data_IF_479409913686
#
_entry.id   IF_479409913686
#
_cell.length_a   1.000
_cell.length_b   1.000
_cell.length_c   1.000
_cell.angle_alpha   90.00
_cell.angle_beta   90.00
_cell.angle_gamma   90.00
#
_symmetry.space_group_name_H-M   'P 1'
#
loop_
_entity.id
_entity.type
_entity.pdbx_description
1 polymer ?
#
# COMPACT_ATOMS: atom_id res chain seq x y z
N UNK A 1 3.41 -24.91 -54.58
CA UNK A 1 2.13 -25.08 -54.04
C UNK A 1 0.86 -23.57 -54.40
N UNK A 2 -0.22 -24.38 -55.16
CA UNK A 2 -0.85 -23.30 -55.40
C UNK A 2 -1.68 -23.06 -54.59
N UNK A 3 -2.49 -21.86 -54.53
CA UNK A 3 -2.99 -20.54 -54.01
C UNK A 3 -4.09 -21.59 -53.18
N UNK A 4 -4.75 -22.17 -53.47
CA UNK A 4 -5.89 -22.78 -52.58
C UNK A 4 -5.13 -23.84 -51.86
N UNK A 5 -3.68 -24.45 -52.04
CA UNK A 5 -3.45 -25.51 -51.19
C UNK A 5 -2.55 -24.17 -49.52
N UNK A 6 -2.40 -23.33 -50.15
CA UNK A 6 -2.31 -22.64 -48.86
C UNK A 6 -3.62 -21.87 -48.22
N UNK A 7 -4.38 -21.82 -49.00
CA UNK A 7 -5.76 -21.43 -48.39
C UNK A 7 -6.09 -22.56 -46.95
N UNK A 8 -6.52 -24.21 -47.75
CA UNK A 8 -6.37 -24.88 -46.78
C UNK A 8 -5.59 -25.62 -45.67
N UNK A 9 -4.24 -24.86 -46.11
CA UNK A 9 -3.43 -25.20 -44.92
C UNK A 9 -3.64 -24.06 -43.77
N UNK A 10 -4.21 -23.29 -43.83
CA UNK A 10 -4.51 -22.04 -43.55
C UNK A 10 -5.40 -22.19 -42.33
N UNK A 11 -6.73 -22.76 -43.10
CA UNK A 11 -7.50 -22.89 -42.60
C UNK A 11 -7.55 -24.34 -41.29
N UNK A 12 -6.86 -25.24 -41.79
CA UNK A 12 -6.69 -26.39 -40.95
C UNK A 12 -5.88 -25.86 -39.95
N UNK A 13 -5.18 -25.08 -39.85
CA UNK A 13 -4.22 -24.40 -38.63
C UNK A 13 -5.10 -23.48 -37.44
N UNK A 14 -6.27 -22.98 -37.98
CA UNK A 14 -7.28 -21.95 -37.18
C UNK A 14 -7.68 -22.85 -36.41
N UNK A 15 -8.16 -23.76 -35.92
CA UNK A 15 -9.14 -24.83 -34.65
C UNK A 15 -7.80 -25.15 -34.21
N UNK A 16 -6.50 -25.44 -34.37
CA UNK A 16 -5.23 -25.21 -33.40
C UNK A 16 -5.04 -24.05 -32.16
N UNK A 17 -5.50 -23.23 -32.85
CA UNK A 17 -5.11 -21.98 -31.71
C UNK A 17 -6.19 -21.71 -30.68
N UNK A 18 -7.74 -22.23 -31.07
CA UNK A 18 -8.96 -22.24 -29.86
C UNK A 18 -8.95 -23.27 -28.80
N UNK A 19 -7.98 -23.93 -28.80
CA UNK A 19 -7.51 -25.00 -27.34
C UNK A 19 -7.32 -24.27 -26.41
N UNK A 20 -6.83 -23.20 -25.85
CA UNK A 20 -6.16 -22.86 -24.74
C UNK A 20 -7.54 -21.51 -24.03
N UNK A 21 -8.78 -23.08 -23.70
CA UNK A 21 -9.36 -22.90 -22.52
C UNK A 21 -8.73 -22.96 -21.38
N UNK A 22 -8.14 -22.54 -20.75
CA UNK A 22 -7.87 -22.75 -19.26
C UNK A 22 -9.37 -22.92 -18.76
N UNK A 23 -9.48 -24.53 -18.40
CA UNK A 23 -10.62 -24.92 -17.48
C UNK A 23 -10.45 -24.06 -16.35
N UNK A 24 -11.21 -23.02 -16.01
CA UNK A 24 -11.55 -22.50 -14.81
C UNK A 24 -12.54 -23.01 -13.92
N UNK A 25 -12.22 -23.72 -12.77
CA UNK A 25 -13.39 -24.35 -12.33
C UNK A 25 -14.01 -23.39 -11.66
N UNK A 26 -15.63 -24.05 -13.03
CA UNK A 26 -16.98 -22.85 -11.98
C UNK A 26 -17.57 -23.55 -11.26
N UNK A 27 -17.82 -22.92 -10.10
CA UNK A 27 -18.65 -22.88 -8.69
C UNK A 27 -20.20 -22.30 -9.26
N UNK A 28 -20.95 -23.19 -8.45
CA UNK A 28 -22.60 -22.58 -8.78
C UNK A 28 -22.31 -21.56 -7.58
N UNK A 29 -23.90 -20.91 -7.85
CA UNK A 29 -23.90 -19.95 -6.81
C UNK A 29 -25.19 -20.68 -5.97
N UNK A 30 -24.22 -20.88 -5.07
CA UNK A 30 -25.05 -20.97 -3.89
C UNK A 30 -24.34 -20.94 -2.69
N UNK A 31 -24.63 -21.28 -1.15
CA UNK A 31 -23.80 -20.77 0.00
C UNK A 31 -22.73 -21.35 -0.07
N UNK A 32 -22.61 -23.02 -0.49
CA UNK A 32 -21.33 -24.05 -0.55
C UNK A 32 -20.07 -23.23 -1.95
N UNK A 33 -20.95 -23.02 -3.26
CA UNK A 33 -20.20 -22.79 -4.12
C UNK A 33 -19.46 -21.69 -4.21
N UNK A 34 -20.29 -20.50 -3.55
CA UNK A 34 -19.52 -18.86 -3.48
C UNK A 34 -18.58 -19.36 -2.01
N UNK A 35 -18.45 -19.85 -0.83
CA UNK A 35 -17.36 -20.26 -0.42
C UNK A 35 -16.34 -21.21 -0.57
N UNK A 36 -16.25 -22.06 -1.38
CA UNK A 36 -15.17 -23.05 -2.19
C UNK A 36 -14.71 -21.87 -3.24
N UNK A 37 -15.39 -20.92 -4.27
CA UNK A 37 -15.04 -20.21 -4.89
C UNK A 37 -13.46 -18.97 -4.56
N UNK A 38 -14.62 -18.30 -3.10
CA UNK A 38 -13.20 -17.53 -2.20
C UNK A 38 -12.25 -18.36 -1.65
N UNK A 39 -12.47 -19.52 -0.92
CA UNK A 39 -11.12 -19.98 -0.74
C UNK A 39 -10.36 -20.59 -1.28
N UNK A 40 -10.71 -20.83 -3.21
CA UNK A 40 -9.92 -21.00 -4.03
C UNK A 40 -9.20 -19.81 -4.58
N UNK A 41 -10.16 -19.11 -4.52
CA UNK A 41 -9.33 -17.48 -5.10
C UNK A 41 -7.87 -17.40 -4.42
N UNK A 42 -8.21 -17.24 -2.68
CA UNK A 42 -7.46 -16.98 -1.83
C UNK A 42 -5.93 -17.77 -1.71
N UNK A 43 -6.17 -18.97 -1.72
CA UNK A 43 -5.21 -20.75 -2.43
C UNK A 43 -4.39 -20.05 -3.44
N UNK A 44 -4.89 -19.71 -4.13
CA UNK A 44 -4.08 -19.70 -5.60
C UNK A 44 -3.10 -18.27 -5.78
N UNK A 45 -4.08 -17.14 -4.77
CA UNK A 45 -3.38 -15.97 -5.61
C UNK A 45 -3.09 -15.00 -4.42
N UNK A 46 -3.41 -15.32 -3.17
CA UNK A 46 -2.77 -14.35 -1.88
C UNK A 46 -1.23 -14.80 -1.58
N UNK A 47 -0.48 -13.76 -1.15
CA UNK A 47 0.71 -14.42 -1.42
C UNK A 47 1.42 -14.33 -0.33
N UNK A 48 0.51 -14.17 0.95
CA UNK A 48 1.89 -13.85 2.27
C UNK A 48 0.83 -15.20 3.17
N UNK A 49 0.55 -16.28 2.35
CA UNK A 49 0.40 -17.40 3.88
C UNK A 49 1.17 -17.71 4.60
N UNK A 50 2.82 -18.47 3.91
CA UNK A 50 3.86 -18.66 4.16
C UNK A 50 4.73 -17.72 5.59
N UNK A 51 4.52 -16.31 5.28
CA UNK A 51 5.05 -15.48 6.06
C UNK A 51 4.11 -15.21 7.14
N UNK A 52 2.96 -15.07 7.10
CA UNK A 52 2.15 -15.21 8.34
C UNK A 52 1.89 -16.45 9.28
N UNK A 53 2.42 -17.48 8.53
CA UNK A 53 2.21 -18.70 9.18
C UNK A 53 0.39 -19.49 9.14
N UNK A 54 0.04 -18.98 7.95
CA UNK A 54 -1.28 -19.25 8.00
C UNK A 54 -1.28 -20.63 7.35
N UNK A 55 -2.05 -21.83 7.79
CA UNK A 55 -2.14 -22.97 7.18
C UNK A 55 -4.22 -22.83 6.64
N UNK A 56 -3.93 -22.35 5.29
CA UNK A 56 -4.92 -22.02 4.67
C UNK A 56 -6.18 -23.36 4.72
N UNK A 57 -6.01 -24.16 5.00
CA UNK A 57 -6.33 -25.69 4.26
C UNK A 57 -7.09 -25.94 5.81
N UNK A 58 -6.78 -25.33 6.90
CA UNK A 58 -7.14 -25.80 8.30
C UNK A 58 -8.29 -24.59 8.85
N UNK A 59 -8.00 -23.64 8.06
CA UNK A 59 -8.83 -22.80 7.71
C UNK A 59 -10.22 -22.78 7.27
N UNK A 60 -10.29 -23.31 5.86
CA UNK A 60 -11.31 -24.08 4.92
C UNK A 60 -12.30 -24.96 6.01
N UNK A 61 -10.87 -25.85 6.43
CA UNK A 61 -11.74 -27.29 7.18
C UNK A 61 -12.88 -26.36 8.68
N UNK A 62 -12.35 -25.38 9.03
CA UNK A 62 -12.79 -24.83 10.35
C UNK A 62 -14.06 -23.92 9.63
N UNK A 63 -14.26 -23.66 8.45
CA UNK A 63 -15.67 -22.61 8.38
C UNK A 63 -16.25 -23.47 7.67
N UNK A 64 -16.00 -24.23 6.88
CA UNK A 64 -17.16 -25.09 5.88
C UNK A 64 -17.84 -25.62 6.81
N UNK A 65 -17.50 -26.14 8.04
CA UNK A 65 -18.28 -26.81 9.13
C UNK A 65 -19.60 -25.98 9.07
N UNK A 66 -19.43 -24.53 8.73
CA UNK A 66 -20.84 -23.77 9.51
C UNK A 66 -21.77 -23.18 8.29
N UNK A 67 -21.34 -24.45 7.38
CA UNK A 67 -22.31 -23.51 6.13
C UNK A 67 -23.88 -24.95 6.35
N UNK A 68 -24.34 -24.46 5.88
CA UNK A 68 -26.10 -24.81 5.39
C UNK A 68 -26.19 -24.54 4.15
N UNK A 69 -26.85 -25.39 3.74
CA UNK A 69 -28.00 -25.33 2.02
C UNK A 69 -28.92 -23.63 1.71
N UNK A 70 -29.56 -23.84 3.02
CA UNK A 70 -30.40 -22.99 3.14
C UNK A 70 -29.98 -21.59 4.29
N UNK A 71 -28.66 -21.13 4.53
CA UNK A 71 -28.41 -20.43 4.97
C UNK A 71 -28.64 -18.81 4.20
N UNK A 72 -28.66 -17.57 4.72
CA UNK A 72 -29.17 -16.47 4.43
C UNK A 72 -27.92 -16.03 4.40
N UNK A 73 -27.70 -15.21 2.73
CA UNK A 73 -26.71 -14.21 2.17
C UNK A 73 -25.89 -13.49 3.20
N UNK A 74 -26.80 -13.00 4.11
CA UNK A 74 -25.68 -12.46 5.42
C UNK A 74 -25.10 -12.87 6.32
N UNK A 75 -25.07 -14.13 6.39
CA UNK A 75 -25.27 -15.08 7.55
C UNK A 75 -23.86 -15.78 6.82
N UNK A 76 -23.69 -15.90 5.14
CA UNK A 76 -22.82 -16.48 4.16
C UNK A 76 -21.59 -15.77 4.36
N UNK A 77 -21.82 -14.34 4.78
CA UNK A 77 -20.93 -13.06 4.03
C UNK A 77 -20.50 -12.95 5.35
N UNK A 78 -20.93 -12.95 6.73
CA UNK A 78 -20.26 -13.06 7.76
C UNK A 78 -18.84 -14.54 8.05
N UNK A 79 -19.38 -15.92 7.88
CA UNK A 79 -18.35 -17.14 7.51
C UNK A 79 -17.52 -16.11 7.11
N UNK A 80 -17.23 -16.47 5.50
CA UNK A 80 -16.48 -16.03 4.74
C UNK A 80 -16.14 -14.83 5.34
N UNK A 81 -16.46 -13.75 5.93
CA UNK A 81 -15.64 -12.56 6.41
C UNK A 81 -14.93 -12.96 7.72
N UNK A 82 -15.16 -13.53 8.35
CA UNK A 82 -14.27 -14.32 9.72
C UNK A 82 -13.25 -15.36 8.96
N UNK A 83 -13.50 -16.44 7.31
CA UNK A 83 -11.98 -16.72 7.31
C UNK A 83 -11.31 -15.43 6.31
N UNK A 84 -11.48 -14.66 5.99
CA UNK A 84 -11.10 -14.02 5.69
C UNK A 84 -9.98 -12.85 6.42
N UNK A 85 -10.72 -13.11 7.97
CA UNK A 85 -10.07 -12.34 9.28
C UNK A 85 -9.15 -12.76 9.43
N UNK A 86 -8.61 -14.10 9.57
CA UNK A 86 -8.02 -14.70 9.88
C UNK A 86 -6.57 -14.91 9.60
N UNK A 87 -6.26 -13.97 8.38
CA UNK A 87 -5.44 -13.54 7.24
C UNK A 87 -4.52 -12.32 8.20
N UNK A 88 -5.39 -11.55 9.06
CA UNK A 88 -4.81 -10.09 9.41
C UNK A 88 -4.50 -9.15 8.53
N UNK A 89 -4.32 -8.89 7.25
CA UNK A 89 -4.29 -8.10 6.73
C UNK A 89 -5.25 -6.99 5.66
N UNK A 90 -4.36 -5.74 6.10
CA UNK A 90 -5.49 -5.33 5.75
C UNK A 90 -5.80 -4.63 3.96
N UNK A 91 -5.25 -5.19 3.12
CA UNK A 91 -5.82 -5.37 1.96
C UNK A 91 -6.42 -6.45 1.45
N UNK A 92 -6.69 -7.54 2.48
CA UNK A 92 -7.65 -8.53 2.22
C UNK A 92 -9.40 -7.51 2.58
N UNK A 93 -10.45 -7.91 1.90
CA UNK A 93 -12.13 -7.11 2.07
C UNK A 93 -12.26 -8.15 1.00
N UNK A 94 -13.92 -7.99 1.93
CA UNK A 94 -15.06 -8.77 1.36
C UNK A 94 -16.01 -7.79 0.94
N UNK A 95 -16.78 -7.88 -0.24
CA UNK A 95 -17.32 -6.26 -0.15
C UNK A 95 -19.04 -7.26 -1.00
N UNK A 96 -19.99 -6.94 -0.36
CA UNK A 96 -21.73 -6.88 -1.12
C UNK A 96 -22.01 -5.68 -1.52
N UNK A 97 -23.27 -5.64 -2.58
CA UNK A 97 -24.07 -5.06 -2.22
C UNK A 97 -25.10 -4.24 -0.94
N UNK A 98 -24.52 -4.93 0.72
CA UNK A 98 -25.11 -4.57 1.74
C UNK A 98 -24.04 -4.41 3.12
N UNK A 99 -23.05 -5.39 2.51
CA UNK A 99 -22.05 -5.05 3.86
C UNK A 99 -20.80 -4.99 3.18
N UNK A 100 -19.58 -5.19 3.86
CA UNK A 100 -18.24 -4.69 3.32
C UNK A 100 -17.14 -5.36 4.84
N UNK A 101 -16.79 -6.33 4.84
CA UNK A 101 -15.85 -6.38 6.08
C UNK A 101 -14.33 -6.51 5.70
N UNK A 102 -13.30 -5.65 6.57
CA UNK A 102 -12.08 -5.43 6.22
C UNK A 102 -11.40 -5.81 7.45
N UNK A 103 -10.01 -6.26 7.67
CA UNK A 103 -9.19 -6.42 9.13
C UNK A 103 -9.01 -4.70 9.39
N UNK A 104 -8.48 -4.13 10.37
CA UNK A 104 -8.05 -2.60 10.52
C UNK A 104 -7.56 -3.25 11.86
N UNK A 105 -7.02 -4.48 12.66
CA UNK A 105 -6.56 -4.67 13.94
C UNK A 105 -4.70 -4.21 13.41
N UNK A 106 -4.58 -4.13 12.46
CA UNK A 106 -2.77 -3.28 11.86
C UNK A 106 -2.92 -2.34 12.49
N UNK A 107 -3.51 -1.57 12.97
CA UNK A 107 -3.45 -0.21 13.37
C UNK A 107 -4.79 0.46 14.66
N UNK A 108 -5.45 -0.33 14.84
CA UNK A 108 -6.50 -0.14 15.97
C UNK A 108 -5.96 -0.56 16.95
N UNK A 109 -4.92 -1.20 17.53
CA UNK A 109 -4.16 -1.72 18.89
C UNK A 109 -2.76 -0.95 18.71
N UNK A 110 -2.91 0.52 18.30
CA UNK A 110 -1.68 1.14 18.45
C UNK A 110 -2.15 2.69 18.52
N UNK A 111 -0.99 3.35 19.30
CA UNK A 111 -1.45 4.36 19.62
C UNK A 111 -1.45 5.27 18.32
N UNK A 112 -2.10 6.25 18.01
CA UNK A 112 -2.32 7.38 16.69
C UNK A 112 -1.04 8.10 16.86
N UNK A 113 -0.59 8.58 17.68
CA UNK A 113 0.85 9.62 17.52
C UNK A 113 -0.01 10.76 16.23
N UNK A 114 -0.97 11.20 16.20
CA UNK A 114 -1.39 11.89 15.23
C UNK A 114 -2.48 13.27 15.66
N UNK A 115 -2.56 14.08 15.69
CA UNK A 115 -3.74 15.10 16.39
C UNK A 115 -3.46 15.87 14.79
N UNK A 116 -4.89 16.02 14.77
CA UNK A 116 -5.16 16.92 13.30
C UNK A 116 -5.44 18.83 13.68
N UNK A 117 -5.76 18.85 15.35
CA UNK A 117 -5.22 19.93 15.78
C UNK A 117 -4.14 20.39 15.89
N UNK A 118 -3.10 19.73 16.46
CA UNK A 118 -2.19 20.35 16.05
C UNK A 118 -1.11 20.46 14.88
N UNK A 119 -1.91 19.56 13.54
CA UNK A 119 -1.50 19.77 12.52
C UNK A 119 -1.73 21.60 12.00
N UNK A 120 -2.94 21.42 11.98
CA UNK A 120 -3.69 22.87 11.79
C UNK A 120 -3.22 23.75 12.59
N UNK A 121 -2.28 23.76 13.66
CA UNK A 121 -1.53 24.33 14.85
C UNK A 121 -0.50 25.34 14.23
N UNK A 122 0.31 23.75 13.95
CA UNK A 122 1.16 24.63 12.64
C UNK A 122 1.18 25.18 11.42
N UNK A 123 -0.11 24.55 10.12
CA UNK A 123 -0.57 25.29 9.33
C UNK A 123 -0.70 26.88 9.75
N UNK A 124 -1.44 27.02 10.79
CA UNK A 124 -1.86 28.13 10.63
C UNK A 124 -3.22 28.48 9.73
N UNK A 125 -3.18 29.81 9.12
CA UNK A 125 -4.16 30.15 8.76
C UNK A 125 -3.71 30.81 7.16
N UNK A 126 -2.13 30.39 6.93
CA UNK A 126 -1.45 31.44 6.03
C UNK A 126 -0.73 29.68 5.37
N UNK A 127 -0.83 29.21 5.39
CA UNK A 127 -0.92 28.00 4.60
C UNK A 127 -0.79 27.87 3.21
N UNK A 128 -0.48 27.02 2.09
CA UNK A 128 -0.39 27.34 1.18
C UNK A 128 -1.09 25.69 1.00
N UNK A 129 -1.83 26.04 -0.81
CA UNK A 129 -2.00 24.49 -1.17
C UNK A 129 -1.86 24.32 -2.62
N UNK A 130 -0.93 23.10 -3.33
CA UNK A 130 -0.81 22.64 -4.75
C UNK A 130 -1.51 21.52 -4.50
N UNK A 131 -2.54 21.47 -4.98
CA UNK A 131 -3.40 20.47 -5.61
C UNK A 131 -3.62 19.61 -4.36
N UNK A 132 -3.36 18.42 -4.16
CA UNK A 132 -3.60 17.82 -2.91
C UNK A 132 -2.45 17.79 -1.33
N UNK A 133 -1.14 18.90 -1.70
CA UNK A 133 -0.33 19.39 -0.88
C UNK A 133 -0.64 20.53 -0.03
N UNK A 134 -0.81 20.25 1.16
CA UNK A 134 -0.38 21.03 2.02
C UNK A 134 0.51 21.44 3.01
N UNK A 135 1.29 22.99 2.71
CA UNK A 135 2.00 23.22 2.80
C UNK A 135 2.61 24.58 3.31
N UNK A 136 4.26 25.05 4.01
CA UNK A 136 4.09 26.35 4.70
C UNK A 136 5.73 26.61 5.65
N UNK A 137 6.18 27.36 5.20
CA UNK A 137 7.36 27.75 5.52
C UNK A 137 7.19 27.74 7.27
N UNK A 138 7.56 26.93 8.47
CA UNK A 138 7.81 27.32 9.88
C UNK A 138 8.71 28.31 10.13
N UNK A 139 8.48 29.12 11.37
CA UNK A 139 9.36 30.20 11.09
C UNK A 139 10.86 29.63 11.96
N UNK A 140 11.23 29.02 12.16
CA UNK A 140 12.42 28.15 12.09
C UNK A 140 13.21 27.86 10.90
N UNK A 141 12.75 28.48 9.23
CA UNK A 141 13.38 28.54 8.00
C UNK A 141 13.21 26.71 7.98
N UNK A 142 11.66 25.76 8.31
CA UNK A 142 11.89 24.75 8.05
C UNK A 142 10.98 24.36 6.82
N UNK A 143 10.74 23.68 5.50
CA UNK A 143 9.56 23.40 4.81
C UNK A 143 9.27 22.25 5.86
N UNK A 144 7.24 22.93 5.64
CA UNK A 144 6.63 21.47 5.93
C UNK A 144 5.56 21.46 5.14
N UNK A 145 5.73 19.98 4.67
CA UNK A 145 4.93 19.57 3.96
C UNK A 145 3.87 18.39 4.67
N UNK A 146 2.63 18.46 4.68
CA UNK A 146 1.58 17.70 4.89
C UNK A 146 1.01 17.34 3.72
N UNK A 147 0.79 15.85 3.71
CA UNK A 147 0.66 14.89 2.38
C UNK A 147 -0.15 13.94 2.72
N UNK A 148 -1.70 13.73 2.82
CA UNK A 148 -2.74 13.47 3.50
C UNK A 148 -3.06 11.62 3.03
N UNK A 149 -2.67 11.71 1.72
CA UNK A 149 -3.60 10.18 0.67
C UNK A 149 -2.37 10.04 -0.15
N UNK A 150 -2.26 9.28 -1.16
CA UNK A 150 -1.16 8.93 -2.40
C UNK A 150 -2.84 8.72 -3.36
N UNK A 151 -3.56 8.57 -2.91
CA UNK A 151 -5.04 8.59 -3.67
C UNK A 151 -5.29 10.28 -4.49
N UNK A 152 -4.99 10.97 -3.93
CA UNK A 152 -5.21 12.09 -4.44
C UNK A 152 -3.87 12.73 -5.45
N UNK A 153 -3.54 12.20 -6.56
CA UNK A 153 -2.57 13.10 -7.51
C UNK A 153 -2.11 14.54 -7.52
N UNK A 154 -0.88 14.86 -7.72
CA UNK A 154 -0.76 16.11 -7.76
C UNK A 154 -0.10 16.46 -9.51
N UNK A 155 -0.21 17.31 -10.11
CA UNK A 155 1.00 18.00 -11.42
C UNK A 155 2.35 18.28 -11.16
N UNK A 156 3.26 17.78 -12.07
CA UNK A 156 4.51 18.19 -12.09
C UNK A 156 4.95 19.47 -11.08
N UNK A 157 4.23 20.53 -12.28
CA UNK A 157 4.13 22.30 -11.87
C UNK A 157 3.95 22.09 -10.30
N UNK A 158 2.96 21.20 -9.33
CA UNK A 158 2.20 21.41 -8.49
C UNK A 158 3.43 21.40 -7.60
N UNK A 159 4.42 20.31 -6.98
CA UNK A 159 5.45 19.81 -6.51
C UNK A 159 6.45 21.04 -6.52
N UNK A 160 7.13 21.01 -8.44
CA UNK A 160 8.15 22.19 -8.24
C UNK A 160 7.84 23.32 -7.74
N UNK A 161 6.47 23.87 -7.74
CA UNK A 161 6.33 25.18 -7.23
C UNK A 161 6.40 25.33 -5.81
N UNK A 162 5.86 24.37 -4.99
CA UNK A 162 6.59 23.41 -3.73
C UNK A 162 7.58 23.68 -3.25
N UNK A 163 8.92 23.08 -3.89
CA UNK A 163 10.16 22.90 -3.76
C UNK A 163 10.83 23.80 -4.41
N UNK A 164 10.15 24.89 -4.99
CA UNK A 164 10.86 26.21 -5.26
C UNK A 164 10.60 27.64 -3.93
N UNK A 165 9.82 26.92 -3.73
CA UNK A 165 8.93 27.92 -2.59
C UNK A 165 10.36 27.58 -0.96
N UNK A 166 10.43 26.31 -0.77
CA UNK A 166 11.44 25.87 0.37
C UNK A 166 12.45 25.79 -0.14
N UNK A 167 13.01 26.47 -1.33
CA UNK A 167 14.33 26.59 -1.48
C UNK A 167 15.06 27.01 -0.74
N UNK A 168 14.91 28.26 -0.28
CA UNK A 168 15.79 29.25 0.76
C UNK A 168 15.98 28.60 2.43
N UNK A 169 14.73 27.85 2.17
CA UNK A 169 15.06 26.44 3.92
C UNK A 169 16.07 25.68 3.55
N UNK A 170 16.15 25.85 5.21
CA UNK A 170 17.63 24.86 5.33
C UNK A 170 17.25 23.54 5.25
N UNK A 171 15.82 22.64 5.65
CA UNK A 171 15.50 21.23 5.58
C UNK A 171 14.04 21.36 5.18
N UNK A 172 13.62 20.12 4.93
CA UNK A 172 12.56 19.80 4.76
C UNK A 172 11.44 18.44 5.64
N UNK A 173 10.74 18.85 6.06
CA UNK A 173 9.78 17.64 7.12
C UNK A 173 8.60 17.58 5.68
N UNK A 174 8.71 16.43 6.03
CA UNK A 174 7.40 15.39 4.89
C UNK A 174 6.46 15.03 5.98
N UNK A 175 5.23 15.38 6.24
CA UNK A 175 4.08 14.61 7.04
C UNK A 175 3.03 14.12 6.50
N UNK A 176 2.99 12.38 6.67
CA UNK A 176 2.65 11.38 6.00
C UNK A 176 1.75 10.72 6.91
N UNK A 177 2.01 11.08 8.23
CA UNK A 177 1.13 10.23 9.29
C UNK A 177 -0.67 10.61 8.95
N UNK A 178 -0.98 8.91 9.07
CA UNK A 178 -2.70 9.06 8.64
C UNK A 178 -2.56 8.53 7.12
N UNK A 179 -1.88 8.44 6.28
CA UNK A 179 -1.92 8.60 4.84
C UNK A 179 -1.71 7.02 4.86
N UNK A 180 -2.84 6.59 4.70
CA UNK A 180 -3.05 5.23 4.09
C UNK A 180 -2.93 4.66 2.95
N UNK A 181 -2.03 5.07 1.99
CA UNK A 181 -1.49 4.69 0.71
C UNK A 181 -2.54 5.61 -0.33
N UNK A 182 -2.30 4.54 -1.46
CA UNK A 182 -3.19 4.81 -2.67
C UNK A 182 -1.99 4.20 -3.64
N UNK A 183 -1.73 5.53 -5.12
CA UNK A 183 -1.08 5.16 -6.27
C UNK A 183 0.08 4.69 -5.70
N UNK A 184 0.86 3.66 -5.97
CA UNK A 184 2.95 3.36 -6.13
C UNK A 184 2.82 4.83 -6.77
N UNK A 185 2.39 4.92 -8.22
CA UNK A 185 3.24 5.95 -9.24
C UNK A 185 2.97 7.23 -8.84
N UNK A 186 1.97 7.70 -7.67
CA UNK A 186 2.27 8.75 -7.14
C UNK A 186 3.45 9.09 -5.72
N UNK A 187 3.72 7.65 -5.50
CA UNK A 187 4.68 7.41 -4.21
C UNK A 187 6.33 7.55 -5.03
N UNK A 188 6.40 6.93 -6.15
CA UNK A 188 7.50 6.96 -6.90
C UNK A 188 7.68 8.92 -7.01
N UNK A 189 6.79 9.36 -7.87
CA UNK A 189 6.46 10.45 -8.47
C UNK A 189 6.79 11.72 -7.28
N UNK A 190 6.68 11.25 -6.03
CA UNK A 190 6.78 12.29 -5.00
C UNK A 190 8.70 11.74 -4.57
N UNK A 191 8.99 10.28 -4.55
CA UNK A 191 10.42 9.99 -4.29
C UNK A 191 11.35 10.24 -5.30
N UNK A 192 10.82 10.44 -6.50
CA UNK A 192 11.74 10.80 -7.41
C UNK A 192 12.42 12.39 -7.36
N UNK A 193 11.81 13.12 -6.71
CA UNK A 193 12.18 14.57 -6.63
C UNK A 193 13.48 14.57 -5.63
N UNK A 194 13.77 13.31 -5.07
CA UNK A 194 14.55 13.29 -3.50
C UNK A 194 16.46 12.37 -4.26
N UNK A 195 15.98 12.32 -5.22
CA UNK A 195 17.03 11.42 -6.08
C UNK A 195 17.80 12.02 -7.23
N UNK A 196 19.11 12.40 -7.22
CA UNK A 196 20.05 12.63 -8.55
C UNK A 196 20.48 11.21 -9.82
N UNK A 197 20.21 10.18 -9.50
CA UNK A 197 20.40 9.13 -10.24
C UNK A 197 19.42 8.30 -9.66
N UNK A 198 19.58 7.47 -10.66
CA UNK A 198 18.78 6.38 -10.57
C UNK A 198 19.45 5.16 -9.62
N UNK A 199 18.28 5.31 -8.67
CA UNK A 199 17.98 4.15 -7.63
C UNK A 199 17.06 2.61 -7.53
N UNK A 200 18.11 1.58 -6.61
CA UNK A 200 17.36 0.31 -6.24
C UNK A 200 16.78 1.15 -5.28
N UNK A 201 15.28 0.82 -5.16
CA UNK A 201 14.22 1.28 -3.93
C UNK A 201 13.56 -0.60 -3.29
N UNK A 202 14.27 -1.20 -3.92
CA UNK A 202 13.64 -2.65 -3.57
C UNK A 202 13.29 -3.64 -4.37
N UNK A 203 12.09 -4.68 -3.99
CA UNK A 203 12.07 -6.17 -5.02
C UNK A 203 10.56 -6.16 -5.18
N UNK A 204 9.83 -6.76 -5.87
CA UNK A 204 8.65 -7.06 -6.29
C UNK A 204 8.58 -8.23 -6.71
N UNK A 205 8.04 -9.70 -6.43
CA UNK A 205 7.60 -10.66 -6.97
C UNK A 205 5.90 -10.68 -7.92
N UNK A 206 5.56 -11.41 -8.63
CA UNK A 206 4.63 -12.11 -9.07
C UNK A 206 4.10 -13.02 -8.87
N UNK A 207 3.18 -13.76 -9.13
CA UNK A 207 2.61 -15.33 -9.06
C UNK A 207 2.76 -15.51 -10.18
N UNK A 208 3.30 -16.71 -10.61
CA UNK A 208 3.36 -17.13 -12.26
C UNK A 208 2.68 -18.70 -11.87
N UNK A 209 2.04 -19.56 -10.60
CA UNK A 209 1.18 -20.38 -10.64
C UNK A 209 0.13 -20.33 -9.53
N UNK A 210 -0.29 -21.49 -9.22
CA UNK A 210 -0.97 -21.61 -8.81
C UNK A 210 -0.50 -22.27 -6.93
N UNK A 211 0.50 -22.47 -6.79
CA UNK A 211 0.82 -23.16 -5.68
C UNK A 211 0.93 -21.88 -4.93
N UNK A 212 1.46 -21.93 -3.76
CA UNK A 212 1.20 -20.81 -2.34
C UNK A 212 2.91 -19.79 -2.84
N UNK A 213 3.71 -20.56 -3.22
CA UNK A 213 5.57 -20.40 -3.58
C UNK A 213 5.29 -19.95 -5.00
N UNK A 214 4.50 -20.42 -5.73
CA UNK A 214 4.91 -20.58 -7.47
C UNK A 214 4.80 -18.71 -7.32
N UNK A 215 6.30 -17.90 -7.81
CA UNK A 215 6.26 -16.82 -7.39
C UNK A 215 7.67 -16.56 -8.39
N UNK A 216 7.46 -15.48 -9.18
CA UNK A 216 8.63 -15.17 -10.26
C UNK A 216 9.61 -14.92 -9.63
N UNK A 217 11.49 -14.34 -10.55
CA UNK A 217 12.24 -13.89 -9.26
C UNK A 217 11.89 -12.68 -9.06
N UNK A 218 12.82 -12.08 -8.18
CA UNK A 218 12.56 -10.69 -7.57
C UNK A 218 13.11 -9.66 -8.33
N UNK A 219 12.22 -9.08 -9.14
CA UNK A 219 12.36 -8.45 -10.21
C UNK A 219 12.72 -6.48 -9.22
N UNK A 220 13.80 -5.96 -9.52
CA UNK A 220 14.13 -4.74 -9.42
C UNK A 220 13.08 -3.81 -9.30
N UNK A 221 12.89 -2.58 -8.28
CA UNK A 221 12.11 -1.43 -7.89
C UNK A 221 13.29 -0.76 -8.61
N UNK A 222 12.81 -0.05 -9.26
CA UNK A 222 13.97 1.72 -9.32
C UNK A 222 13.18 2.74 -9.35
N UNK A 223 13.56 3.85 -8.65
CA UNK A 223 13.17 5.15 -9.09
C UNK A 223 13.95 5.77 -10.10
N UNK A 224 13.87 6.71 -10.97
CA UNK A 224 14.56 7.57 -12.01
C UNK A 224 14.60 8.91 -11.44
N UNK A 225 15.35 9.85 -11.37
CA UNK A 225 15.57 11.65 -11.13
C UNK A 225 14.54 12.02 -11.91
N UNK A 226 13.24 12.93 -11.33
CA UNK A 226 12.65 13.89 -11.81
C UNK A 226 13.46 14.52 -12.35
N UNK A 227 12.92 14.94 -14.13
CA UNK A 227 13.16 16.16 -14.72
C UNK A 227 13.03 17.27 -14.55
N UNK A 228 12.23 17.66 -13.08
CA UNK A 228 11.70 19.12 -12.94
C UNK A 228 12.76 19.17 -11.32
N UNK A 229 11.82 20.20 -10.57
CA UNK A 229 12.95 21.06 -9.35
C UNK A 229 12.88 19.59 -8.65
N UNK A 230 14.13 19.50 -7.84
CA UNK A 230 14.88 18.11 -6.91
C UNK A 230 14.93 19.32 -5.90
N UNK A 231 15.23 18.51 -4.41
CA UNK A 231 15.45 18.45 -3.07
C UNK A 231 16.87 17.71 -3.07
N UNK A 232 17.93 18.84 -2.31
CA UNK A 232 19.02 18.14 -1.76
C UNK A 232 19.36 18.18 -0.69
N UNK A 233 18.70 19.27 -0.06
CA UNK A 233 19.00 19.26 1.67
C UNK A 233 18.37 17.99 2.67
N UNK A 234 18.50 18.08 3.90
CA UNK A 234 17.95 17.23 4.58
C UNK A 234 16.66 17.17 5.10
N UNK A 235 15.55 15.60 4.16
CA UNK A 235 14.74 15.84 4.91
C UNK A 235 14.25 14.43 6.12
N UNK A 236 13.44 14.91 6.63
CA UNK A 236 12.35 14.12 7.85
C UNK A 236 11.35 13.98 6.99
N UNK A 237 11.04 12.40 6.92
CA UNK A 237 9.65 11.76 7.09
C UNK A 237 8.93 11.69 8.48
N UNK A 238 7.67 12.33 8.41
CA UNK A 238 7.43 11.74 9.82
C UNK A 238 6.02 10.51 9.49
N UNK A 239 6.09 9.72 10.38
CA UNK A 239 5.09 8.37 10.34
C UNK A 239 4.46 7.88 11.51
N UNK A 240 3.42 7.45 11.76
CA UNK A 240 3.04 6.64 12.38
C UNK A 240 2.27 5.49 11.75
N UNK A 241 1.46 4.35 12.68
CA UNK A 241 1.01 3.29 12.52
C UNK A 241 -0.01 3.09 11.27
N UNK A 242 -0.90 4.75 10.97
CA UNK A 242 -1.41 4.11 9.82
C UNK A 242 -0.81 4.59 7.87
N UNK A 243 0.55 4.61 8.38
CA UNK A 243 1.28 4.90 7.14
C UNK A 243 1.29 3.52 6.58
N UNK A 244 0.50 3.39 5.62
CA UNK A 244 0.12 1.74 4.91
C UNK A 244 0.27 1.83 3.36
N UNK A 245 0.65 0.70 2.81
CA UNK A 245 0.05 0.25 1.36
C UNK A 245 1.29 1.61 0.45
N UNK A 246 0.52 1.89 -0.23
CA UNK A 246 1.76 2.63 -1.32
C UNK A 246 2.15 4.10 -0.29
N UNK A 247 1.86 4.98 1.39
CA UNK A 247 2.68 5.23 1.72
C UNK A 247 3.66 4.46 2.61
N UNK A 248 3.64 3.26 2.86
CA UNK A 248 4.75 2.14 3.38
C UNK A 248 6.00 1.94 2.69
N UNK A 249 5.27 2.11 1.41
CA UNK A 249 6.22 2.31 -0.02
C UNK A 249 6.92 3.26 -0.63
N UNK A 250 6.41 4.17 -0.28
CA UNK A 250 6.93 5.76 0.01
C UNK A 250 8.19 6.09 1.14
N UNK A 251 7.63 5.25 2.36
CA UNK A 251 8.82 5.31 3.33
C UNK A 251 9.89 4.70 3.00
N UNK A 252 9.84 3.52 2.12
CA UNK A 252 10.83 2.43 2.17
C UNK A 252 11.80 3.40 0.58
N UNK A 253 11.08 3.81 -0.61
CA UNK A 253 11.82 4.85 -1.23
C UNK A 253 12.31 5.69 -0.61
N UNK A 254 12.04 6.82 0.61
CA UNK A 254 12.87 7.65 1.16
C UNK A 254 13.63 7.70 1.98
N UNK A 255 13.85 5.93 2.67
CA UNK A 255 14.95 5.84 3.27
C UNK A 255 16.11 5.50 1.95
N UNK A 256 16.18 5.18 0.89
CA UNK A 256 16.62 4.75 -0.03
C UNK A 256 17.57 6.60 -0.52
N UNK A 257 16.56 7.28 -0.87
CA UNK A 257 16.94 8.44 -0.66
C UNK A 257 17.93 9.56 0.26
N UNK A 258 17.96 8.76 1.54
CA UNK A 258 18.49 9.31 2.51
C UNK A 258 17.84 10.48 3.35
N UNK A 259 16.82 10.07 3.31
CA UNK A 259 15.54 10.70 4.27
C UNK A 259 15.34 10.25 5.82
N UNK A 260 15.51 10.60 6.78
CA UNK A 260 15.29 10.33 8.05
C UNK A 260 14.17 9.87 8.55
N UNK A 261 13.29 9.16 9.22
CA UNK A 261 12.08 8.82 9.02
C UNK A 261 12.12 9.09 10.65
N UNK A 262 10.93 9.41 11.15
CA UNK A 262 10.84 9.85 12.85
C UNK A 262 8.92 9.45 12.80
N UNK A 263 8.60 9.20 14.33
CA UNK A 263 7.96 8.70 14.48
C UNK A 263 7.61 7.79 15.09
N UNK A 264 6.74 6.89 14.57
CA UNK A 264 6.16 5.57 14.84
C UNK A 264 6.14 4.17 13.58
N UNK A 265 6.61 3.39 14.37
CA UNK A 265 6.69 1.81 13.05
C UNK A 265 5.34 2.61 11.82
N UNK A 266 5.27 2.28 10.97
CA UNK A 266 4.72 1.70 9.91
C UNK A 266 3.92 1.09 10.06
N UNK A 267 2.25 0.81 9.45
CA UNK A 267 1.43 -0.12 9.56
C UNK A 267 1.86 -1.14 8.77
N UNK A 268 2.30 -1.16 7.22
CA UNK A 268 3.26 -1.66 6.01
C UNK A 268 2.23 -2.19 5.20
N UNK A 269 1.26 -3.31 5.12
CA UNK A 269 1.18 -3.58 3.89
C UNK A 269 1.62 -3.29 2.48
N UNK A 270 2.93 -4.19 2.24
CA UNK A 270 3.60 -4.55 1.17
C UNK A 270 3.20 -5.50 0.00
N UNK A 271 1.43 -5.70 0.20
CA UNK A 271 1.44 -6.81 -1.02
C UNK A 271 0.45 -5.77 -1.51
N UNK A 272 0.77 -5.74 -3.32
CA UNK A 272 -0.15 -5.24 -3.90
C UNK A 272 -1.13 -5.59 -4.31
N UNK A 273 -2.36 -5.38 -4.16
CA UNK A 273 -3.65 -6.02 -4.02
C UNK A 273 -4.28 -5.89 -5.57
N UNK A 274 -5.02 -7.37 -5.70
CA UNK A 274 -5.85 -7.67 -6.57
C UNK A 274 -7.66 -7.77 -6.37
N UNK A 275 -8.13 -7.99 -7.24
CA UNK A 275 -9.57 -8.22 -6.65
C UNK A 275 -10.09 -9.40 -7.93
N UNK A 276 -11.02 -10.22 -7.39
CA UNK A 276 -11.57 -10.83 -8.19
C UNK A 276 -12.89 -10.73 -7.25
N UNK A 277 -14.14 -11.40 -8.25
CA UNK A 277 -15.14 -11.78 -8.00
C UNK A 277 -16.13 -13.48 -7.99
N UNK A 278 -16.80 -13.63 -6.57
CA UNK A 278 -17.44 -14.75 -6.44
C UNK A 278 -18.60 -15.28 -7.33
N UNK A 279 -19.60 -16.37 -7.56
CA UNK A 279 -20.38 -16.43 -8.17
C UNK A 279 -21.69 -15.58 -8.03
N UNK A 280 -22.00 -15.11 -7.16
CA UNK A 280 -22.86 -14.58 -6.79
C UNK A 280 -22.57 -13.32 -6.56
N UNK A 281 -21.66 -12.43 -7.20
CA UNK A 281 -21.33 -11.51 -7.57
C UNK A 281 -20.62 -10.07 -6.13
N UNK A 282 -20.41 -10.91 -5.11
CA UNK A 282 -19.31 -10.62 -4.21
C UNK A 282 -17.82 -10.29 -4.39
N UNK A 283 -17.43 -8.84 -4.40
CA UNK A 283 -16.27 -8.78 -4.58
C UNK A 283 -14.88 -9.14 -3.51
N UNK A 284 -13.93 -9.94 -4.02
CA UNK A 284 -12.81 -9.62 -2.72
C UNK A 284 -11.32 -9.29 -3.35
N UNK A 285 -11.26 -8.47 -2.22
CA UNK A 285 -9.56 -7.95 -2.67
C UNK A 285 -8.59 -8.36 -1.56
N UNK A 286 -7.30 -8.61 -2.13
CA UNK A 286 -6.14 -9.43 -1.38
C UNK A 286 -4.65 -9.34 -1.84
N UNK A 287 -4.15 -9.18 -0.91
CA UNK A 287 -2.35 -9.14 -1.46
C UNK A 287 -2.28 -9.97 -2.45
N UNK A 288 -1.16 -9.80 -3.58
CA UNK A 288 -1.18 -10.75 -4.86
C UNK A 288 0.23 -10.61 -5.10
N UNK A 289 1.14 -9.33 -5.03
CA UNK A 289 2.62 -9.14 -5.45
C UNK A 289 3.40 -8.94 -4.48
N UNK A 290 4.14 -9.42 -3.50
CA UNK A 290 4.35 -9.38 -2.38
C UNK A 290 6.34 -8.29 -2.71
N UNK A 291 6.09 -7.38 -2.39
CA UNK A 291 7.27 -6.43 -1.84
C UNK A 291 8.12 -6.27 -0.98
N UNK A 292 9.55 -6.09 -1.22
CA UNK A 292 10.75 -6.32 -0.37
C UNK A 292 11.31 -4.78 -0.44
N UNK A 293 12.32 -4.56 0.81
CA UNK A 293 12.92 -3.26 0.60
C UNK A 293 14.57 -3.84 -0.51
N UNK A 294 15.46 -3.03 0.16
CA UNK A 294 16.70 -3.69 -0.97
C UNK A 294 17.74 -4.78 -0.73
N UNK A 295 17.16 -4.61 0.78
CA UNK A 295 17.99 -6.48 1.32
C UNK A 295 17.39 -7.62 1.37
N UNK A 296 16.04 -7.31 0.37
CA UNK A 296 14.91 -7.90 0.08
C UNK A 296 14.42 -8.99 1.61
N UNK A 297 13.94 -8.41 2.48
CA UNK A 297 13.43 -8.38 3.81
C UNK A 297 11.90 -7.53 3.38
N UNK A 298 10.80 -8.67 3.69
CA UNK A 298 9.45 -7.79 3.44
C UNK A 298 9.12 -6.81 4.40
N UNK A 299 8.39 -6.01 3.39
CA UNK A 299 7.94 -4.96 4.42
C UNK A 299 6.39 -5.15 4.53
N UNK A 300 5.86 -5.85 4.59
CA UNK A 300 3.83 -6.17 4.98
C UNK A 300 4.18 -5.58 6.56
N UNK A 301 4.91 -5.81 7.40
CA UNK A 301 4.54 -5.53 8.82
C UNK A 301 5.36 -4.37 9.30
N UNK A 302 5.25 -3.52 7.95
CA UNK A 302 5.81 -2.26 7.91
C UNK A 302 7.45 -1.81 7.92
N UNK A 303 7.37 -0.28 8.55
CA UNK A 303 8.75 0.14 8.31
C UNK A 303 9.71 0.92 9.70
N UNK A 304 10.62 0.27 10.46
CA UNK A 304 10.63 1.12 12.11
C UNK A 304 10.84 2.09 11.34
N UNK A 305 11.01 3.29 12.24
CA UNK A 305 11.69 4.76 11.87
C UNK A 305 12.90 4.46 12.40
N UNK A 306 14.31 5.61 12.16
CA UNK A 306 15.32 6.04 12.46
C UNK A 306 15.23 6.55 14.11
N UNK A 307 14.39 7.17 14.05
CA UNK A 307 13.70 7.79 15.10
C UNK A 307 12.72 7.45 15.79
N UNK A 308 12.35 6.65 17.37
CA UNK A 308 11.03 6.48 17.68
C UNK A 308 10.66 7.02 18.61
N UNK A 309 9.55 8.26 18.26
CA UNK A 309 8.94 9.22 18.84
C UNK A 309 7.32 9.33 18.65
N UNK A 310 7.33 9.09 19.88
CA UNK A 310 5.77 8.95 20.51
C UNK A 310 4.87 10.47 20.54
N UNK A 311 3.73 11.03 20.33
CA UNK A 311 3.06 12.23 20.80
C UNK A 311 3.20 12.04 21.94
N UNK A 312 3.08 12.86 23.24
CA UNK A 312 2.79 13.18 24.56
C UNK A 312 2.14 14.49 24.80
N UNK A 313 1.23 13.74 25.73
CA UNK A 313 0.08 14.82 26.63
C UNK A 313 0.57 16.01 26.85
N UNK A 314 1.72 16.26 27.39
CA UNK A 314 2.67 17.18 28.07
C UNK A 314 2.48 18.73 26.68
N UNK A 315 3.26 18.14 25.93
CA UNK A 315 3.21 18.58 24.28
C UNK A 315 2.01 19.56 23.76
N UNK A 316 1.07 17.94 23.97
CA UNK A 316 -0.34 18.48 23.20
C UNK A 316 -1.20 19.48 23.98
N UNK A 317 -1.09 19.28 25.12
CA UNK A 317 -1.14 20.49 26.42
C UNK A 317 -1.11 21.92 25.82
N UNK A 318 0.25 21.93 24.92
CA UNK A 318 0.52 23.19 25.36
C UNK A 318 0.76 23.35 23.61
N UNK A 319 -0.09 22.93 22.93
CA UNK A 319 -0.01 22.82 21.18
C UNK A 319 1.17 22.55 21.25
N UNK A 320 1.91 21.90 21.07
CA UNK A 320 2.83 21.29 20.59
C UNK A 320 3.18 19.73 20.20
N UNK A 321 3.12 19.21 18.52
CA UNK A 321 3.52 18.06 18.26
C UNK A 321 4.97 17.62 18.65
N UNK A 322 4.84 16.44 19.48
CA UNK A 322 6.01 15.96 19.80
C UNK A 322 7.30 15.60 18.86
N UNK A 323 6.75 14.96 17.97
CA UNK A 323 6.89 14.21 16.85
C UNK A 323 7.46 15.39 16.17
N UNK A 324 6.94 16.34 15.53
CA UNK A 324 7.00 17.91 14.78
C UNK A 324 8.47 18.40 14.81
N UNK A 325 8.50 18.92 16.38
CA UNK A 325 9.20 19.56 17.38
C UNK A 325 10.83 18.67 17.76
N UNK A 326 10.68 17.36 17.46
CA UNK A 326 11.90 16.64 17.54
C UNK A 326 12.54 16.34 16.41
N UNK A 327 11.93 16.69 14.68
CA UNK A 327 11.76 16.04 13.72
C UNK A 327 13.03 18.22 13.80
N UNK A 328 11.94 19.21 13.99
CA UNK A 328 12.80 20.07 13.77
C UNK A 328 14.00 20.75 14.62
N UNK A 329 14.50 19.87 15.78
CA UNK A 329 15.37 19.78 16.76
C UNK A 329 16.68 18.92 15.87
N UNK A 330 16.22 17.99 15.22
CA UNK A 330 17.59 17.33 14.50
C UNK A 330 17.63 18.77 13.31
N UNK A 331 16.84 18.85 12.59
CA UNK A 331 17.02 20.33 11.41
C UNK A 331 18.31 20.84 12.08
N UNK A 332 17.60 21.38 13.12
CA UNK A 332 18.86 22.85 13.83
C UNK A 332 19.75 21.92 14.03
N UNK A 333 20.31 20.86 14.27
CA UNK A 333 21.64 20.22 14.83
C UNK A 333 22.25 19.98 13.50
N UNK A 334 21.99 19.58 12.59
CA UNK A 334 22.68 19.65 11.33
C UNK A 334 23.07 20.81 10.36
#
# INVERSE_FOLDING_TARGET
MNRRQYIYLLIALCPLLFSACIDEEEFPDSPNGNFEALWKIMDEHYCFFDEKGVNWDDIHAKYQKQLTANMSDAHLFEICANMLSELKDGHVNIFSSFDMARNWSWHEDYPENYDELLINGYMGTDYKIASSLRYKILDDNIGYLHYSSFQSDFGAGNIDQVLLEFAPCQALIIDIRNNSGGLLSVAEKLAARFTNEEILVGYMRHKTGKGHNDFSDMEEQRIKPSNGVRWHKPVYVLTNRQVYSAANEFVKYMKCCHAIIVGDHTGGGAGMPFSSELPNGWGVRFSACPMYDVNKQSTEQGIAPDYSVALTQEDAARGLDTIIEFARNLAASH
#
